data_IF_013001273925
#
_entry.id   IF_013001273925
#
_cell.length_a   1.000
_cell.length_b   1.000
_cell.length_c   1.000
_cell.angle_alpha   90.00
_cell.angle_beta   90.00
_cell.angle_gamma   90.00
#
_symmetry.space_group_name_H-M   'P 1'
#
loop_
_entity.id
_entity.type
_entity.pdbx_description
1 polymer ?
#
# COMPACT_ATOMS: atom_id res chain seq x y z
N UNK A 1 -9.46 0.55 -13.91
CA UNK A 1 -8.35 1.62 -14.47
C UNK A 1 -8.31 1.52 -15.67
N UNK A 2 -8.30 3.07 -16.01
CA UNK A 2 -7.79 3.01 -17.76
C UNK A 2 -6.36 2.60 -18.02
N UNK A 3 -5.83 2.96 -17.10
CA UNK A 3 -4.24 2.33 -17.24
C UNK A 3 -3.94 0.95 -17.68
N UNK A 4 -4.78 0.22 -17.31
CA UNK A 4 -4.46 -1.21 -17.46
C UNK A 4 -4.69 -2.12 -18.70
N UNK A 5 -4.61 -2.59 -19.72
CA UNK A 5 -5.54 -3.77 -20.41
C UNK A 5 -6.97 -4.13 -20.19
N UNK A 6 -7.39 -4.58 -21.18
CA UNK A 6 -8.96 -4.35 -20.73
C UNK A 6 -9.40 -5.49 -20.44
N UNK A 7 -8.48 -6.79 -19.96
CA UNK A 7 -9.08 -8.07 -18.58
C UNK A 7 -8.69 -7.36 -17.13
N UNK A 8 -7.92 -6.12 -17.28
CA UNK A 8 -7.28 -5.74 -16.25
C UNK A 8 -7.73 -4.69 -15.66
N UNK A 9 -9.07 -3.95 -15.87
CA UNK A 9 -9.59 -2.44 -15.60
C UNK A 9 -9.94 -2.47 -14.15
N UNK A 10 -10.44 -3.56 -13.70
CA UNK A 10 -11.44 -3.52 -12.35
C UNK A 10 -10.25 -4.75 -11.44
N UNK A 11 -10.46 -4.09 -10.50
CA UNK A 11 -9.94 -5.37 -8.97
C UNK A 11 -10.86 -4.97 -8.34
N UNK A 12 -11.07 -5.40 -7.68
CA UNK A 12 -12.13 -5.78 -5.86
C UNK A 12 -10.86 -5.88 -4.52
N UNK A 13 -11.23 -4.49 -4.10
CA UNK A 13 -10.64 -4.36 -2.51
C UNK A 13 -11.51 -4.22 -1.89
N UNK A 14 -11.70 -5.37 -1.03
CA UNK A 14 -12.60 -5.27 0.40
C UNK A 14 -11.67 -4.94 1.60
N UNK A 15 -12.97 -4.54 2.73
CA UNK A 15 -12.00 -4.09 4.01
C UNK A 15 -12.94 -4.41 4.99
N UNK A 16 -12.96 -4.82 6.22
CA UNK A 16 -13.16 -5.17 7.24
C UNK A 16 -12.66 -4.44 8.74
N UNK A 17 -13.19 -4.01 9.39
CA UNK A 17 -12.69 -3.77 10.75
C UNK A 17 -14.33 -3.85 11.52
N UNK A 18 -13.07 -4.21 13.11
CA UNK A 18 -13.98 -4.44 14.44
C UNK A 18 -13.64 -3.47 15.43
N UNK A 19 -14.24 -2.85 16.20
CA UNK A 19 -13.90 -2.68 17.60
C UNK A 19 -15.15 -2.54 18.61
N UNK A 20 -14.37 -3.31 19.94
CA UNK A 20 -15.17 -3.64 20.74
C UNK A 20 -14.46 -3.33 21.73
N UNK A 21 -15.49 -2.24 22.38
CA UNK A 21 -15.24 -1.87 24.02
C UNK A 21 -15.67 -2.70 25.17
N UNK A 22 -14.61 -3.06 25.31
CA UNK A 22 -14.47 -4.20 26.65
C UNK A 22 -15.10 -3.52 28.13
N UNK A 23 -14.89 -2.08 28.39
CA UNK A 23 -14.84 -1.59 29.40
C UNK A 23 -16.35 -0.97 29.44
N UNK A 24 -17.29 -1.25 28.16
CA UNK A 24 -18.88 -0.97 28.36
C UNK A 24 -19.41 -2.10 28.91
N UNK A 25 -19.25 -3.27 29.15
CA UNK A 25 -19.41 -4.66 29.17
C UNK A 25 -20.23 -4.59 30.57
N UNK A 26 -21.20 -5.33 30.98
CA UNK A 26 -21.85 -5.20 32.34
C UNK A 26 -21.16 -5.94 33.35
N UNK A 27 -20.03 -7.11 32.80
CA UNK A 27 -19.00 -7.76 33.45
C UNK A 27 -18.18 -7.35 33.67
N UNK A 28 -17.43 -5.78 33.28
CA UNK A 28 -16.60 -5.36 33.31
C UNK A 28 -16.75 -4.15 34.89
N UNK A 29 -15.37 -4.42 35.71
CA UNK A 29 -15.37 -3.55 36.83
C UNK A 29 -15.76 -2.08 37.01
N UNK A 30 -16.49 -1.62 37.34
CA UNK A 30 -16.88 0.06 36.87
C UNK A 30 -16.66 0.50 38.22
N UNK A 31 -16.09 -0.23 39.11
CA UNK A 31 -15.73 0.43 40.12
C UNK A 31 -14.60 1.45 40.47
N UNK A 32 -14.74 3.24 41.10
CA UNK A 32 -14.08 4.10 41.18
C UNK A 32 -12.03 3.48 41.46
N UNK A 33 -12.39 2.20 42.39
CA UNK A 33 -10.88 2.22 42.80
C UNK A 33 -10.06 0.94 41.41
N UNK A 34 -11.20 0.13 40.46
CA UNK A 34 -10.08 -0.03 39.73
C UNK A 34 -9.43 0.64 38.79
N UNK A 35 -8.16 0.32 38.23
CA UNK A 35 -7.16 1.14 37.76
C UNK A 35 -7.32 1.52 36.28
N UNK A 36 -8.10 0.60 35.67
CA UNK A 36 -8.64 0.86 34.21
C UNK A 36 -10.08 1.26 33.95
N UNK A 37 -9.65 2.57 33.61
CA UNK A 37 -11.48 3.17 32.88
C UNK A 37 -11.67 3.17 31.58
N UNK A 38 -11.11 2.55 30.65
CA UNK A 38 -11.32 1.85 29.66
C UNK A 38 -10.85 1.21 28.48
N UNK A 39 -11.28 -0.15 28.16
CA UNK A 39 -10.53 -0.78 27.69
C UNK A 39 -11.34 -1.24 25.92
N UNK A 40 -10.56 -1.08 25.28
CA UNK A 40 -10.84 -1.37 24.01
C UNK A 40 -9.97 -1.96 22.80
N UNK A 41 -10.52 -3.37 21.72
CA UNK A 41 -9.50 -3.85 21.39
C UNK A 41 -10.11 -3.24 19.63
N UNK A 42 -9.70 -3.72 19.03
CA UNK A 42 -9.23 -3.07 17.18
C UNK A 42 -8.64 -4.20 16.96
N UNK A 43 -9.57 -4.89 15.45
CA UNK A 43 -9.42 -5.78 14.71
C UNK A 43 -9.75 -5.23 13.08
N UNK A 44 -9.02 -5.02 11.92
CA UNK A 44 -9.15 -4.88 10.71
C UNK A 44 -8.05 -5.64 9.78
N UNK A 45 -8.86 -5.59 8.99
CA UNK A 45 -8.40 -6.63 7.45
C UNK A 45 -8.59 -5.35 6.53
N UNK A 46 -7.87 -4.88 5.32
CA UNK A 46 -7.95 -4.30 4.38
C UNK A 46 -7.12 -5.00 3.09
N UNK A 47 -7.96 -4.82 2.01
CA UNK A 47 -6.91 -5.01 0.96
C UNK A 47 -7.15 -3.35 -0.12
N UNK A 48 -6.08 -3.28 -0.59
CA UNK A 48 -5.69 -1.81 -1.35
C UNK A 48 -5.05 -1.72 -2.29
N UNK A 49 -5.02 -1.41 -3.80
CA UNK A 49 -4.57 -1.70 -5.29
C UNK A 49 -4.34 -0.62 -5.28
N UNK A 50 -3.07 -0.69 -5.80
CA UNK A 50 -1.94 0.55 -6.46
C UNK A 50 -1.89 0.47 -7.88
N UNK A 51 -2.38 1.27 -8.53
CA UNK A 51 -2.43 1.62 -10.12
C UNK A 51 -1.28 2.19 -10.93
N UNK A 52 -0.16 2.83 -10.06
CA UNK A 52 0.33 3.74 -10.23
C UNK A 52 1.65 3.62 -11.43
N UNK A 53 0.96 3.18 -12.32
CA UNK A 53 1.60 3.33 -13.57
C UNK A 53 1.51 4.34 -14.53
N UNK A 54 2.65 4.86 -15.66
CA UNK A 54 2.00 6.04 -16.87
C UNK A 54 0.36 5.42 -17.35
N UNK A 55 0.30 6.40 -18.08
CA UNK A 55 -1.15 6.15 -18.98
C UNK A 55 -0.88 5.60 -20.42
N UNK A 56 -1.70 4.52 -20.29
CA UNK A 56 -1.22 3.49 -21.32
C UNK A 56 0.10 2.56 -21.62
N UNK A 57 0.33 3.29 -20.36
CA UNK A 57 1.95 1.75 -19.65
C UNK A 57 1.61 0.45 -20.34
N UNK A 58 0.68 -0.30 -20.88
CA UNK A 58 0.38 -1.38 -21.66
C UNK A 58 0.28 -1.85 -22.73
N UNK A 59 0.78 -0.35 -23.47
CA UNK A 59 0.61 -0.24 -25.34
C UNK A 59 1.76 -0.13 -25.22
N UNK A 60 2.41 -0.90 -26.35
CA UNK A 60 3.77 -0.63 -27.04
C UNK A 60 3.85 1.10 -27.99
N UNK A 61 5.19 1.87 -27.35
CA UNK A 61 4.98 3.02 -28.31
C UNK A 61 6.39 2.93 -29.36
N UNK A 62 5.89 3.85 -30.29
CA UNK A 62 7.02 4.10 -31.09
C UNK A 62 7.16 5.40 -31.56
N UNK A 63 9.02 5.50 -31.55
CA UNK A 63 9.15 6.82 -32.34
C UNK A 63 9.64 6.62 -33.53
N UNK A 64 9.63 7.62 -34.29
CA UNK A 64 10.62 8.07 -35.66
C UNK A 64 11.98 8.29 -35.24
N UNK A 65 12.95 7.72 -35.95
CA UNK A 65 14.11 7.34 -35.95
C UNK A 65 14.85 7.52 -37.69
N UNK A 66 15.97 8.20 -37.51
CA UNK A 66 16.71 8.31 -39.05
C UNK A 66 17.30 6.84 -38.94
N UNK A 67 17.67 6.07 -39.89
CA UNK A 67 18.25 5.04 -40.52
C UNK A 67 19.31 4.91 -41.78
N UNK A 68 20.56 5.07 -41.68
CA UNK A 68 21.30 5.36 -42.64
C UNK A 68 21.52 3.81 -43.10
N UNK A 69 20.57 3.75 -44.81
CA UNK A 69 20.22 3.02 -45.77
C UNK A 69 21.22 3.42 -47.10
N UNK A 70 22.00 2.57 -47.21
CA UNK A 70 23.25 3.51 -48.16
C UNK A 70 23.52 4.88 -47.68
N UNK A 71 23.56 5.63 -49.04
CA UNK A 71 23.77 6.94 -49.32
C UNK A 71 22.58 7.88 -48.98
N UNK A 72 21.66 7.30 -48.55
CA UNK A 72 20.50 7.63 -47.76
C UNK A 72 19.59 7.37 -46.37
N UNK A 73 19.57 8.84 -46.10
CA UNK A 73 18.60 8.89 -44.74
C UNK A 73 17.08 8.20 -44.82
N UNK A 74 16.85 7.47 -44.42
CA UNK A 74 15.09 6.68 -44.25
C UNK A 74 14.68 6.45 -42.75
N UNK A 75 13.59 7.10 -43.03
CA UNK A 75 12.70 7.04 -41.60
C UNK A 75 12.25 5.75 -41.17
N UNK A 76 12.87 5.19 -40.03
CA UNK A 76 12.82 3.93 -39.46
C UNK A 76 11.60 4.20 -37.90
N UNK A 77 10.63 3.36 -37.87
CA UNK A 77 10.20 3.04 -36.53
C UNK A 77 10.73 2.41 -35.34
N UNK A 78 11.13 3.33 -34.29
CA UNK A 78 12.04 2.73 -33.15
C UNK A 78 10.85 2.40 -31.92
N UNK A 79 10.97 0.95 -31.57
CA UNK A 79 10.24 0.77 -30.77
C UNK A 79 10.57 1.34 -29.35
N UNK A 80 9.82 2.49 -28.78
CA UNK A 80 10.14 2.69 -27.52
C UNK A 80 10.06 2.41 -25.97
N UNK A 81 8.26 1.41 -26.23
CA UNK A 81 8.37 1.03 -25.65
C UNK A 81 7.46 -0.77 -25.36
N UNK A 82 8.20 -1.58 -24.54
CA UNK A 82 7.41 -3.14 -24.44
C UNK A 82 5.46 -3.23 -24.22
N UNK A 83 4.94 -3.71 -24.92
CA UNK A 83 3.57 -4.25 -24.48
C UNK A 83 3.51 -4.57 -23.57
N UNK A 84 3.17 -4.36 -22.54
CA UNK A 84 2.56 -6.06 -21.25
C UNK A 84 1.52 -6.20 -20.85
N UNK A 85 0.30 -6.53 -21.93
CA UNK A 85 -0.73 -6.58 -21.55
C UNK A 85 -1.41 -7.28 -20.36
N UNK A 86 -0.52 -8.12 -19.57
CA UNK A 86 -0.90 -8.70 -18.26
C UNK A 86 -0.33 -8.03 -17.23
N UNK A 87 0.25 -6.59 -17.42
CA UNK A 87 -0.07 -5.79 -16.46
C UNK A 87 -1.82 -6.04 -15.76
N UNK A 88 -1.23 -5.64 -14.12
CA UNK A 88 -2.40 -6.08 -13.41
C UNK A 88 -1.79 -4.87 -12.09
N UNK A 89 -3.31 -5.06 -11.36
CA UNK A 89 -3.27 -4.05 -10.07
C UNK A 89 -1.74 -4.63 -8.77
N UNK A 90 -1.18 -3.92 -8.07
CA UNK A 90 -0.61 -4.37 -7.38
C UNK A 90 -1.52 -4.71 -5.99
N UNK A 91 -1.32 -5.72 -5.11
CA UNK A 91 -2.24 -5.98 -3.99
C UNK A 91 -1.46 -5.60 -2.78
N UNK A 92 -2.31 -4.73 -1.79
CA UNK A 92 -1.79 -4.38 -0.69
C UNK A 92 -2.95 -5.35 0.60
N UNK A 93 -2.24 -6.25 1.00
CA UNK A 93 -2.65 -6.57 2.05
C UNK A 93 -2.59 -6.22 3.49
N UNK A 94 -3.00 -5.40 4.18
CA UNK A 94 -3.43 -5.59 5.65
C UNK A 94 -4.09 -5.54 6.63
N UNK A 95 -3.34 -6.52 7.55
CA UNK A 95 -4.12 -6.84 8.60
C UNK A 95 -3.37 -5.84 9.98
N UNK A 96 -4.22 -5.12 11.07
CA UNK A 96 -3.90 -4.48 11.76
C UNK A 96 -4.58 -5.00 13.60
N UNK A 97 -4.14 -4.99 14.45
CA UNK A 97 -4.93 -5.37 15.79
C UNK A 97 -4.53 -4.54 16.66
N UNK A 98 -5.24 -3.89 17.40
CA UNK A 98 -4.64 -2.75 18.15
C UNK A 98 -5.84 -2.68 19.44
N UNK A 99 -5.09 -2.66 20.96
CA UNK A 99 -5.70 -2.60 22.02
C UNK A 99 -5.33 -0.79 22.28
N UNK A 100 -6.51 -0.58 22.86
CA UNK A 100 -6.33 1.41 24.01
C UNK A 100 -7.06 0.66 24.89
N UNK A 101 -5.89 1.27 26.41
CA UNK A 101 -6.26 1.41 27.39
C UNK A 101 -6.04 2.94 27.93
N UNK A 102 -6.99 2.98 28.73
CA UNK A 102 -6.97 3.94 29.83
C UNK A 102 -6.46 4.01 30.71
N UNK A 103 -5.84 4.67 32.11
CA UNK A 103 -5.46 4.04 33.47
C UNK A 103 -5.95 5.10 34.26
N UNK A 104 -5.74 5.13 35.53
CA UNK A 104 -5.57 6.41 36.78
C UNK A 104 -6.74 7.36 36.17
N UNK A 105 -8.09 7.08 35.95
CA UNK A 105 -8.84 8.49 35.92
C UNK A 105 -8.60 9.06 34.51
N UNK A 106 -8.22 7.89 33.14
CA UNK A 106 -8.11 8.63 32.15
C UNK A 106 -6.43 9.51 32.14
N UNK A 107 -5.57 9.40 33.36
CA UNK A 107 -4.15 10.09 33.65
C UNK A 107 -3.29 9.62 32.63
N UNK A 108 -3.49 8.01 32.19
CA UNK A 108 -2.36 7.45 31.14
C UNK A 108 -3.27 6.93 30.65
N UNK A 109 -2.91 7.17 29.22
CA UNK A 109 -3.63 6.54 28.30
C UNK A 109 -2.07 5.45 27.07
N UNK A 110 -2.22 4.50 27.00
CA UNK A 110 -1.69 3.11 26.28
C UNK A 110 -2.35 3.00 25.07
N UNK A 111 -1.96 3.33 23.84
CA UNK A 111 -2.62 2.28 22.18
C UNK A 111 -1.21 1.41 21.89
N UNK A 112 -1.58 0.59 21.58
CA UNK A 112 -0.78 -0.76 21.36
C UNK A 112 -1.15 -0.99 20.07
N UNK A 113 -0.50 -1.44 18.92
CA UNK A 113 -0.97 -1.55 17.63
C UNK A 113 0.17 -2.28 16.89
N UNK A 114 -0.32 -3.40 16.74
CA UNK A 114 0.70 -4.52 15.57
C UNK A 114 -0.30 -4.79 13.92
N UNK A 115 0.89 -4.59 13.40
CA UNK A 115 0.43 -4.80 12.03
C UNK A 115 1.27 -5.74 11.15
N UNK A 116 0.61 -6.39 10.02
CA UNK A 116 1.12 -7.01 8.98
C UNK A 116 0.90 -6.82 7.43
N UNK A 117 1.80 -5.89 6.89
CA UNK A 117 1.68 -5.42 5.42
C UNK A 117 1.90 -6.38 4.60
N UNK A 118 1.30 -7.05 3.52
CA UNK A 118 1.49 -8.11 2.69
C UNK A 118 1.60 -7.17 1.09
N UNK A 119 2.60 -6.79 0.24
CA UNK A 119 2.28 -6.16 -0.89
C UNK A 119 2.67 -7.14 -1.66
N UNK A 120 1.72 -7.49 -2.86
CA UNK A 120 2.24 -8.76 -3.58
C UNK A 120 1.84 -8.06 -4.82
N UNK A 121 2.61 -8.58 -6.16
CA UNK A 121 2.51 -8.45 -7.42
C UNK A 121 3.44 -6.53 -7.99
N UNK A 122 3.89 -6.32 -6.69
CA UNK A 122 4.69 -4.81 -6.97
C UNK A 122 4.88 -4.07 -8.47
N UNK A 123 4.39 -3.34 -8.86
CA UNK A 123 4.59 -2.38 -10.09
C UNK A 123 6.24 -1.83 -10.16
N UNK A 124 6.59 -2.83 -10.50
CA UNK A 124 8.34 -2.50 -11.16
C UNK A 124 8.68 -2.32 -12.37
N UNK A 125 9.50 -1.33 -12.60
CA UNK A 125 9.78 -1.26 -13.67
C UNK A 125 11.43 -1.84 -14.04
N UNK A 126 11.03 -2.72 -15.19
CA UNK A 126 12.12 -3.28 -15.65
C UNK A 126 13.14 -2.55 -16.97
N UNK A 127 14.18 -2.98 -16.86
CA UNK A 127 14.76 -2.62 -18.14
C UNK A 127 14.90 -3.73 -18.76
N UNK A 128 14.91 -3.31 -20.67
CA UNK A 128 15.47 -4.55 -21.50
C UNK A 128 16.43 -4.18 -21.89
N UNK A 129 17.00 -5.54 -22.18
CA UNK A 129 18.34 -5.67 -22.73
C UNK A 129 18.34 -5.03 -24.32
N UNK A 130 19.57 -3.87 -24.33
CA UNK A 130 19.74 -3.27 -25.47
C UNK A 130 20.32 -4.22 -26.88
N UNK A 131 20.35 -5.11 -26.67
CA UNK A 131 20.42 -6.68 -27.46
C UNK A 131 18.84 -6.95 -28.13
N UNK A 132 17.93 -6.55 -27.24
CA UNK A 132 16.43 -6.82 -27.49
C UNK A 132 16.19 -5.64 -29.08
N UNK A 133 16.76 -4.95 -29.96
CA UNK A 133 16.71 -4.22 -30.57
C UNK A 133 15.66 -2.96 -30.29
N UNK A 134 15.58 -2.51 -28.65
CA UNK A 134 15.22 -1.56 -28.10
C UNK A 134 16.17 -0.21 -27.88
N UNK A 135 15.79 0.68 -27.71
CA UNK A 135 16.99 2.37 -27.37
C UNK A 135 17.05 1.53 -25.85
N UNK A 136 18.26 1.81 -25.55
CA UNK A 136 18.91 1.60 -24.54
C UNK A 136 18.43 2.13 -23.11
N UNK A 137 17.21 3.09 -23.21
CA UNK A 137 16.63 3.18 -21.67
C UNK A 137 15.23 2.93 -21.87
N UNK A 138 14.78 1.71 -22.33
CA UNK A 138 13.46 0.52 -22.97
C UNK A 138 13.56 0.52 -21.05
N UNK A 139 12.56 0.97 -20.73
CA UNK A 139 11.56 0.03 -19.56
C UNK A 139 10.37 0.09 -19.88
N UNK A 140 10.15 -1.36 -19.48
CA UNK A 140 8.56 -2.33 -19.20
C UNK A 140 8.27 -1.81 -17.89
N UNK A 141 6.85 -1.69 -17.64
CA UNK A 141 6.15 -2.05 -16.52
C UNK A 141 5.72 -3.44 -15.92
N UNK A 142 6.05 -4.57 -15.33
CA UNK A 142 5.88 -5.63 -14.95
C UNK A 142 5.42 -5.67 -13.66
N UNK A 143 5.08 -6.61 -13.39
CA UNK A 143 4.00 -7.18 -11.66
C UNK A 143 4.84 -8.20 -11.68
N UNK A 144 6.18 -7.97 -10.80
CA UNK A 144 7.60 -8.44 -10.15
C UNK A 144 7.78 -8.40 -8.33
N UNK A 145 7.63 -9.08 -7.99
CA UNK A 145 8.43 -9.11 -6.32
C UNK A 145 6.91 -9.11 -5.32
N UNK A 146 7.27 -9.59 -4.50
CA UNK A 146 6.65 -9.50 -2.86
C UNK A 146 7.15 -8.66 -1.86
N UNK A 147 6.62 -7.89 -1.01
CA UNK A 147 7.16 -7.33 -0.04
C UNK A 147 6.31 -7.64 1.49
N UNK A 148 6.83 -8.09 2.75
CA UNK A 148 6.17 -7.76 3.81
C UNK A 148 7.01 -7.16 4.66
N UNK A 149 5.73 -6.32 5.13
CA UNK A 149 6.57 -5.44 6.45
C UNK A 149 5.60 -5.53 7.80
N UNK A 150 6.05 -5.95 8.85
CA UNK A 150 5.50 -6.20 10.31
C UNK A 150 5.84 -5.63 11.24
N UNK A 151 5.04 -4.87 12.53
CA UNK A 151 6.00 -3.96 12.92
C UNK A 151 4.51 -3.70 14.53
N UNK A 152 5.47 -3.74 15.64
CA UNK A 152 4.27 -2.93 16.96
C UNK A 152 4.74 -1.82 16.91
N UNK A 153 3.69 -0.80 17.16
CA UNK A 153 3.88 0.56 17.55
C UNK A 153 3.01 0.86 19.11
N UNK A 154 3.65 1.69 19.85
CA UNK A 154 3.30 2.04 21.21
C UNK A 154 2.76 3.59 21.22
N UNK A 155 1.99 4.10 21.46
CA UNK A 155 1.68 5.54 22.01
C UNK A 155 1.08 5.15 23.22
N UNK A 156 2.09 6.40 24.41
CA UNK A 156 1.93 6.10 25.62
C UNK A 156 1.48 7.96 25.82
N UNK A 157 0.62 8.39 26.16
CA UNK A 157 0.36 9.72 27.05
C UNK A 157 -0.08 9.69 28.42
N UNK A 158 0.42 10.55 29.07
CA UNK A 158 0.64 10.82 30.30
C UNK A 158 0.16 12.20 30.84
N UNK A 159 -0.95 12.42 31.58
CA UNK A 159 -1.12 13.66 32.41
C UNK A 159 -0.72 13.93 33.48
N UNK A 160 0.88 14.53 33.97
CA UNK A 160 1.44 14.68 34.79
C UNK A 160 0.70 15.71 36.18
N UNK A 161 0.61 16.48 35.42
CA UNK A 161 -0.10 17.58 36.40
C UNK A 161 -1.82 17.83 35.83
N UNK A 162 -2.58 18.71 36.72
CA UNK A 162 -3.60 19.17 37.07
C UNK A 162 -3.77 20.12 37.67
N UNK A 163 -3.85 21.44 37.35
CA UNK A 163 -3.83 22.83 37.63
C UNK A 163 -4.09 23.60 37.61
N UNK A 164 -3.55 25.19 38.08
CA UNK A 164 -3.39 26.12 37.72
C UNK A 164 -2.46 26.37 36.64
N UNK A 165 -1.33 25.45 36.28
CA UNK A 165 -0.82 25.78 35.81
C UNK A 165 -0.51 24.67 34.44
N UNK A 166 -1.75 23.72 33.66
CA UNK A 166 -1.85 22.69 32.98
C UNK A 166 -2.23 23.53 31.71
#
# INVERSE_FOLDING_TARGET
>A
SSRFGKNNRWGTFPSVSLAWRISQEDWFPKDNNFLMNDLKLRVGYGVTGNQEIGNYGFVASYNTGVYPFGNNNSTALVSTTLSNPNIHWEEVRQTNFGVDMSLFNSRVNLSLDAYIKKTADMLVKASIPITSGFEDTTETFTNAGKMRNKGVEMTLRTINLKGLFS
#
